data_IF_073557919430
#
_entry.id   IF_073557919430
#
_cell.length_a   1.000
_cell.length_b   1.000
_cell.length_c   1.000
_cell.angle_alpha   90.00
_cell.angle_beta   90.00
_cell.angle_gamma   90.00
#
_symmetry.space_group_name_H-M   'P 1'
#
loop_
_entity.id
_entity.type
_entity.pdbx_description
1 polymer ?
#
# COMPACT_ATOMS: atom_id res chain seq x y z
N UNK A 1 -11.66 -21.73 -5.77
CA UNK A 1 -10.89 -20.88 -6.34
C UNK A 1 -9.99 -19.89 -5.56
N UNK A 2 -8.08 -20.04 -6.22
CA UNK A 2 -7.49 -20.03 -5.08
C UNK A 2 -6.98 -18.67 -5.44
N UNK A 3 -6.87 -17.67 -4.40
CA UNK A 3 -6.60 -16.41 -4.43
C UNK A 3 -5.10 -16.75 -4.31
N UNK A 4 -4.48 -15.70 -5.50
CA UNK A 4 -3.21 -15.73 -5.50
C UNK A 4 -3.00 -14.35 -5.04
N UNK A 5 -3.53 -13.80 -4.41
CA UNK A 5 -3.44 -12.42 -3.73
C UNK A 5 -2.90 -12.23 -2.17
N UNK A 6 -2.19 -11.58 -2.12
CA UNK A 6 -1.55 -11.51 -0.41
C UNK A 6 -1.68 -9.93 0.09
N UNK A 7 -1.92 -9.68 1.52
CA UNK A 7 -2.65 -8.32 2.00
C UNK A 7 -1.16 -7.50 2.07
N UNK A 8 -0.99 -6.44 2.21
CA UNK A 8 0.11 -5.54 1.73
C UNK A 8 -0.29 -4.16 2.84
N UNK A 9 1.05 -3.81 3.20
CA UNK A 9 0.16 -2.37 4.01
C UNK A 9 0.82 -1.12 2.89
N UNK A 10 0.05 -0.28 2.85
CA UNK A 10 0.47 0.89 1.93
C UNK A 10 0.82 1.86 2.86
N UNK A 11 2.27 2.13 3.18
CA UNK A 11 2.07 3.34 3.92
C UNK A 11 2.12 4.98 3.17
N UNK A 12 2.00 5.82 4.08
CA UNK A 12 2.27 7.37 3.37
C UNK A 12 3.54 7.54 3.17
N UNK A 13 4.16 8.22 3.05
CA UNK A 13 5.21 8.77 2.42
C UNK A 13 5.41 10.30 3.70
N UNK A 14 4.52 10.81 3.48
CA UNK A 14 4.29 12.42 4.19
C UNK A 14 3.92 12.02 5.64
N UNK A 15 3.37 10.64 5.90
CA UNK A 15 2.74 10.88 7.64
C UNK A 15 2.57 10.08 7.65
N UNK A 16 1.99 9.17 9.02
CA UNK A 16 1.92 8.04 9.55
C UNK A 16 0.52 7.17 8.78
N UNK A 17 0.05 7.58 8.40
CA UNK A 17 -1.29 7.18 7.66
C UNK A 17 -1.14 5.74 6.89
N UNK A 18 -1.84 4.89 7.00
CA UNK A 18 -1.55 4.08 5.93
C UNK A 18 -2.95 2.98 6.12
N UNK A 19 -3.19 2.18 4.94
CA UNK A 19 -4.23 1.24 4.79
C UNK A 19 -3.68 0.05 3.97
N UNK A 20 -5.04 -0.36 4.20
CA UNK A 20 -4.31 -2.63 3.78
C UNK A 20 -4.87 -2.78 2.30
N UNK A 21 -3.83 -2.99 1.54
CA UNK A 21 -4.84 -3.80 0.32
C UNK A 21 -3.84 -4.90 -0.04
N UNK A 22 -4.39 -5.19 -1.48
CA UNK A 22 -4.15 -6.62 -2.40
C UNK A 22 -2.97 -6.53 -3.28
N UNK A 23 -2.13 -7.77 -3.43
CA UNK A 23 -1.84 -7.46 -4.22
C UNK A 23 -1.31 -8.94 -5.08
N UNK A 24 -1.01 -9.35 -6.31
CA UNK A 24 -0.68 -9.96 -6.49
C UNK A 24 0.33 -11.09 -6.42
N UNK A 25 0.37 -12.24 -5.74
CA UNK A 25 1.50 -13.05 -4.84
C UNK A 25 2.45 -13.20 -5.35
N UNK A 26 2.54 -13.10 -6.92
CA UNK A 26 3.29 -13.56 -8.02
C UNK A 26 4.43 -11.90 -8.16
N UNK A 27 3.76 -11.27 -7.87
CA UNK A 27 4.26 -9.88 -7.89
C UNK A 27 5.15 -9.61 -6.69
N UNK A 28 6.60 -9.78 -6.92
CA UNK A 28 7.78 -9.35 -5.70
C UNK A 28 8.12 -7.95 -6.23
N UNK A 29 7.89 -7.26 -7.09
CA UNK A 29 8.32 -5.97 -6.54
C UNK A 29 7.49 -4.87 -5.57
N UNK A 30 8.04 -4.13 -4.93
CA UNK A 30 6.96 -3.29 -4.14
C UNK A 30 6.17 -2.77 -4.91
N UNK A 31 4.93 -2.19 -4.49
CA UNK A 31 4.10 -1.50 -4.90
C UNK A 31 4.48 0.33 -4.51
N UNK A 32 4.28 1.06 -5.61
CA UNK A 32 4.27 2.53 -4.87
C UNK A 32 3.03 3.00 -5.55
N UNK A 33 2.31 3.88 -5.01
CA UNK A 33 1.08 4.35 -5.57
C UNK A 33 0.60 5.57 -5.07
N UNK A 34 0.06 6.66 -5.48
CA UNK A 34 -0.57 7.84 -5.49
C UNK A 34 -1.54 7.75 -4.82
N UNK A 35 -1.30 8.56 -3.90
CA UNK A 35 -2.82 8.33 -3.06
C UNK A 35 -3.48 9.60 -2.56
N UNK A 36 -4.61 9.68 -1.90
CA UNK A 36 -5.16 10.89 -1.02
C UNK A 36 -4.65 10.28 0.24
N UNK A 37 -4.12 11.84 1.06
CA UNK A 37 -3.36 11.48 2.54
C UNK A 37 -4.56 12.76 3.26
N UNK A 38 -5.41 12.02 4.02
CA UNK A 38 -6.33 13.03 4.84
C UNK A 38 -5.87 13.21 5.81
N UNK A 39 -4.78 12.79 6.18
CA UNK A 39 -3.65 13.36 7.67
C UNK A 39 -3.28 15.03 7.18
N UNK A 40 -2.46 14.42 5.89
CA UNK A 40 -2.15 16.07 5.74
C UNK A 40 -2.52 16.85 4.54
N UNK A 41 -3.81 15.90 4.27
CA UNK A 41 -4.57 16.37 2.85
C UNK A 41 -4.17 17.14 1.76
N UNK A 42 -3.11 15.71 0.82
CA UNK A 42 -2.57 16.01 -0.11
C UNK A 42 -2.57 14.43 -0.62
N UNK A 43 -2.44 14.94 -1.62
CA UNK A 43 -1.89 13.48 -2.12
C UNK A 43 -0.56 13.13 -2.30
N UNK A 44 -0.12 12.41 -1.77
CA UNK A 44 1.19 11.75 -1.24
C UNK A 44 1.99 10.52 -1.86
N UNK A 45 2.72 9.78 -2.35
CA UNK A 45 3.09 8.69 -2.32
C UNK A 45 2.62 7.41 -1.33
N UNK A 46 2.21 6.30 -1.47
CA UNK A 46 2.08 5.49 -0.91
C UNK A 46 3.20 4.04 -0.97
N UNK A 47 3.86 3.99 -0.43
CA UNK A 47 4.80 2.84 -0.70
C UNK A 47 4.21 1.52 0.27
N UNK A 48 4.62 0.29 -0.39
CA UNK A 48 4.31 -1.29 0.23
C UNK A 48 4.84 -1.59 1.46
N UNK A 49 4.75 -1.98 2.26
CA UNK A 49 5.44 -2.42 3.17
C UNK A 49 4.18 -3.59 3.85
N UNK A 50 5.40 -4.60 3.82
CA UNK A 50 4.84 -6.14 4.31
C UNK A 50 4.55 -6.25 5.11
N UNK A 51 2.78 -6.70 5.24
CA UNK A 51 2.24 -6.89 6.61
C UNK A 51 2.71 -8.72 7.07
N UNK A 52 2.92 -8.57 8.41
CA UNK A 52 3.03 -9.82 8.89
C UNK A 52 1.82 -10.77 9.74
#
# INVERSE_FOLDING_TARGET
MAADTIKVIMRSSASRYFYTATKNKRNKVKLSLKGYDPVVRKHVEFNEEKMK
#
